data_IF_794897005366
#
_entry.id   IF_794897005366
#
_cell.length_a   1.000
_cell.length_b   1.000
_cell.length_c   1.000
_cell.angle_alpha   90.00
_cell.angle_beta   90.00
_cell.angle_gamma   90.00
#
_symmetry.space_group_name_H-M   'P 1'
#
loop_
_entity.id
_entity.type
_entity.pdbx_description
1 polymer ?
#
# COMPACT_ATOMS: atom_id res chain seq x y z
N UNK A 1 6.97 27.07 -17.05
CA UNK A 1 6.85 27.42 -15.54
C UNK A 1 8.11 26.71 -14.74
N UNK A 2 8.54 27.26 -14.41
CA UNK A 2 9.74 27.13 -13.06
C UNK A 2 9.19 26.89 -11.76
N UNK A 3 9.24 25.26 -11.73
CA UNK A 3 8.62 25.26 -10.23
C UNK A 3 10.15 25.60 -9.29
N UNK A 4 9.30 26.32 -8.22
CA UNK A 4 10.32 26.90 -7.22
C UNK A 4 10.59 25.70 -6.25
N UNK A 5 11.47 25.98 -5.50
CA UNK A 5 11.68 25.46 -4.16
C UNK A 5 10.55 25.39 -3.35
N UNK A 6 10.13 26.54 -3.08
CA UNK A 6 9.31 26.63 -2.36
C UNK A 6 7.54 26.59 -2.89
N UNK A 7 7.28 26.64 -4.18
CA UNK A 7 6.26 25.81 -4.49
C UNK A 7 6.30 24.14 -4.26
N UNK A 8 7.58 23.25 -4.15
CA UNK A 8 7.39 22.46 -4.12
C UNK A 8 7.21 21.64 -2.57
N UNK A 9 7.43 22.51 -1.33
CA UNK A 9 7.50 22.47 -0.04
C UNK A 9 6.80 23.32 0.60
N UNK A 10 5.41 24.09 -0.15
CA UNK A 10 4.57 25.12 0.24
C UNK A 10 3.79 24.10 1.07
N UNK A 11 4.00 24.11 1.99
CA UNK A 11 2.83 22.91 2.98
C UNK A 11 1.49 24.11 3.49
N UNK A 12 1.28 25.16 2.67
CA UNK A 12 -0.13 26.20 3.55
C UNK A 12 -1.12 25.59 2.65
N UNK A 13 -0.35 24.89 1.56
CA UNK A 13 -1.93 24.02 0.53
C UNK A 13 -2.28 22.48 1.29
N UNK A 14 -2.86 22.70 2.08
CA UNK A 14 -3.52 21.23 2.82
C UNK A 14 -3.51 20.20 1.24
N UNK A 15 -4.11 20.45 0.33
CA UNK A 15 -3.66 19.00 -0.35
C UNK A 15 -2.55 18.66 -0.96
N UNK A 16 -1.40 19.75 -0.87
CA UNK A 16 -0.14 19.23 -1.61
C UNK A 16 0.64 18.31 0.04
N UNK A 17 0.19 19.33 1.20
CA UNK A 17 0.91 18.40 2.59
C UNK A 17 0.28 17.11 2.80
N UNK A 18 -0.81 16.62 2.63
CA UNK A 18 -1.58 15.33 2.54
C UNK A 18 -1.18 14.52 1.77
N UNK A 19 -0.82 14.89 0.18
CA UNK A 19 -0.26 14.35 -0.91
C UNK A 19 1.44 13.87 -0.19
N UNK A 20 2.14 14.70 0.36
CA UNK A 20 3.29 14.41 0.66
C UNK A 20 3.62 13.47 1.65
N UNK A 21 2.58 13.41 2.83
CA UNK A 21 2.42 12.75 3.98
C UNK A 21 1.87 11.24 3.66
N UNK A 22 1.20 11.03 2.52
CA UNK A 22 0.52 9.83 2.15
C UNK A 22 1.99 9.40 1.71
N UNK A 23 2.29 9.84 0.53
CA UNK A 23 3.44 9.54 -0.15
C UNK A 23 4.74 9.15 0.59
N UNK A 24 5.29 9.99 1.92
CA UNK A 24 6.02 9.60 2.73
C UNK A 24 5.71 8.18 3.47
N UNK A 25 4.50 7.98 4.08
CA UNK A 25 3.68 6.49 4.36
C UNK A 25 3.53 5.57 3.74
N UNK A 26 3.48 6.30 2.76
CA UNK A 26 3.40 4.76 1.63
C UNK A 26 4.70 4.06 1.36
N UNK A 27 5.92 5.03 0.94
CA UNK A 27 7.64 4.62 0.96
C UNK A 27 8.13 3.74 2.24
N UNK A 28 7.25 4.08 3.37
CA UNK A 28 7.60 3.90 4.79
C UNK A 28 6.84 2.21 4.75
N UNK A 29 5.50 2.29 4.60
CA UNK A 29 5.04 0.61 4.18
C UNK A 29 5.97 -0.14 3.32
N UNK A 30 6.39 0.12 2.17
CA UNK A 30 7.79 -0.44 1.80
C UNK A 30 8.73 -1.18 2.08
N UNK A 31 9.08 0.24 3.26
CA UNK A 31 10.34 -0.47 4.35
C UNK A 31 9.83 -1.29 5.46
N UNK A 32 8.49 -1.50 5.40
CA UNK A 32 8.17 -2.31 6.80
C UNK A 32 7.67 -3.87 5.73
N UNK A 33 7.28 -3.46 4.65
CA UNK A 33 6.89 -4.90 3.73
C UNK A 33 7.69 -5.60 3.28
N UNK A 34 9.01 -5.12 2.86
CA UNK A 34 10.25 -5.89 2.04
C UNK A 34 11.43 -5.88 2.68
N UNK A 35 11.51 -5.77 4.09
CA UNK A 35 12.73 -5.72 4.99
C UNK A 35 13.29 -7.44 5.24
N UNK A 36 14.21 -7.53 6.07
CA UNK A 36 14.38 -8.69 5.27
C UNK A 36 13.79 -10.40 6.38
N UNK A 37 13.07 -9.49 7.35
CA UNK A 37 12.27 -10.31 8.06
C UNK A 37 11.19 -10.64 7.32
N UNK A 38 10.79 -10.15 6.31
CA UNK A 38 9.40 -10.54 6.00
C UNK A 38 10.03 -11.20 4.02
N UNK A 39 10.77 -10.89 3.45
CA UNK A 39 11.18 -11.09 2.11
C UNK A 39 12.90 -11.64 1.72
N UNK A 40 13.03 -12.87 1.02
CA UNK A 40 14.25 -13.10 0.35
C UNK A 40 14.34 -12.49 -1.37
N UNK A 41 15.59 -11.50 -0.92
CA UNK A 41 15.46 -11.10 -2.43
C UNK A 41 16.71 -12.26 -3.60
N UNK A 42 16.46 -12.11 -4.58
CA UNK A 42 17.48 -12.72 -5.57
C UNK A 42 16.72 -14.34 -5.19
N UNK A 43 15.90 -14.59 -5.23
CA UNK A 43 15.08 -15.83 -5.12
C UNK A 43 14.03 -16.59 -6.12
N UNK A 44 13.91 -17.77 -6.24
CA UNK A 44 13.02 -18.45 -6.56
C UNK A 44 11.66 -18.54 -6.27
N UNK A 45 10.82 -18.69 -7.13
CA UNK A 45 9.07 -19.23 -6.78
C UNK A 45 9.42 -20.23 -6.09
N UNK A 46 8.69 -19.80 -4.61
CA UNK A 46 8.31 -21.05 -3.87
C UNK A 46 7.07 -21.70 -3.32
N UNK A 47 6.35 -22.71 -3.12
CA UNK A 47 4.93 -22.83 -2.64
C UNK A 47 4.60 -22.52 -1.32
N UNK A 48 3.21 -21.82 -1.57
CA UNK A 48 3.02 -20.85 -0.35
C UNK A 48 3.54 -19.73 -0.08
N UNK A 49 4.55 -19.64 -0.95
CA UNK A 49 4.92 -18.00 -0.78
C UNK A 49 4.98 -17.07 -2.08
N UNK A 50 3.97 -16.23 -1.45
CA UNK A 50 3.96 -15.16 -2.35
C UNK A 50 5.15 -14.73 -3.13
N UNK A 51 5.50 -14.09 -4.73
CA UNK A 51 6.54 -13.82 -5.16
C UNK A 51 6.14 -12.64 -6.47
N UNK A 52 6.90 -12.04 -6.19
CA UNK A 52 7.20 -10.66 -7.21
C UNK A 52 8.78 -10.36 -7.48
N UNK A 53 9.11 -9.75 -8.71
CA UNK A 53 10.44 -9.08 -9.21
C UNK A 53 11.59 -10.02 -8.50
N UNK A 54 11.62 -11.24 -8.32
CA UNK A 54 12.73 -11.87 -7.88
C UNK A 54 12.70 -12.09 -6.17
N UNK A 55 11.78 -11.70 -5.32
CA UNK A 55 11.92 -11.48 -4.37
C UNK A 55 10.27 -12.70 -3.88
N UNK A 56 10.85 -13.37 -2.77
CA UNK A 56 9.90 -14.28 -2.18
C UNK A 56 9.47 -14.12 -1.08
N UNK A 57 8.39 -13.68 -0.37
CA UNK A 57 7.93 -13.27 1.02
C UNK A 57 7.77 -14.15 1.89
N UNK A 58 7.81 -14.47 2.90
CA UNK A 58 8.13 -15.56 4.00
C UNK A 58 6.43 -15.55 4.12
N UNK A 59 5.91 -17.08 4.48
CA UNK A 59 4.59 -17.40 4.67
C UNK A 59 4.30 -16.33 5.83
N UNK A 60 4.56 -16.32 6.88
CA UNK A 60 4.21 -15.27 8.29
C UNK A 60 4.41 -13.82 7.87
N UNK A 61 4.95 -13.14 6.58
CA UNK A 61 5.16 -12.11 5.89
C UNK A 61 3.67 -11.61 6.02
N UNK A 62 3.64 -10.08 6.16
CA UNK A 62 2.34 -8.98 6.18
C UNK A 62 1.97 -9.35 4.36
N UNK A 63 2.52 -9.32 3.62
CA UNK A 63 2.44 -9.08 2.59
C UNK A 63 2.00 -10.33 1.81
N UNK A 64 3.09 -11.66 1.79
CA UNK A 64 1.70 -12.75 1.62
C UNK A 64 1.04 -13.02 1.96
N UNK A 65 0.79 -13.04 3.75
CA UNK A 65 -0.84 -12.96 4.05
C UNK A 65 -1.81 -11.80 3.67
N UNK A 66 -1.39 -10.43 3.13
CA UNK A 66 -2.04 -9.56 2.48
C UNK A 66 -2.55 -10.22 0.54
N UNK A 67 -1.79 -10.78 -0.14
CA UNK A 67 -1.96 -11.64 -0.92
C UNK A 67 -2.95 -12.69 -1.15
N UNK A 68 -2.51 -13.39 0.11
CA UNK A 68 -3.38 -14.82 -0.11
C UNK A 68 -4.99 -14.16 0.67
N UNK A 69 -5.32 -13.25 1.04
CA UNK A 69 -6.89 -12.55 1.83
C UNK A 69 -7.26 -12.00 0.48
N UNK A 70 -6.29 -11.21 -0.28
CA UNK A 70 -7.76 -9.93 -1.10
C UNK A 70 -6.58 -10.01 -2.43
N UNK A 71 -5.71 -10.68 -3.26
CA UNK A 71 -5.91 -11.31 -4.83
C UNK A 71 -6.58 -12.37 -5.34
N UNK A 72 -6.72 -13.09 -4.34
CA UNK A 72 -7.34 -14.78 -5.28
C UNK A 72 -8.81 -14.35 -6.22
N UNK A 73 -8.27 -13.75 -7.13
CA UNK A 73 -8.95 -14.06 -8.21
C UNK A 73 -8.97 -15.07 -9.27
N UNK A 74 -9.95 -15.17 -10.35
CA UNK A 74 -10.44 -16.52 -10.79
C UNK A 74 -8.99 -16.63 -12.04
N UNK A 75 -8.67 -17.64 -12.43
CA UNK A 75 -8.19 -18.06 -13.87
C UNK A 75 -7.99 -17.09 -14.84
N UNK A 76 -9.09 -16.48 -15.23
CA UNK A 76 -8.68 -15.46 -16.30
C UNK A 76 -8.71 -14.00 -15.98
N UNK A 77 -8.81 -13.95 -14.71
CA UNK A 77 -8.10 -12.66 -14.03
C UNK A 77 -6.56 -12.65 -13.72
N UNK A 78 -6.29 -13.66 -13.26
CA UNK A 78 -4.96 -14.24 -13.33
C UNK A 78 -4.11 -13.90 -14.62
N UNK A 79 -4.85 -14.43 -15.70
CA UNK A 79 -3.69 -14.29 -17.16
C UNK A 79 -4.08 -12.31 -17.10
N UNK A 80 -4.79 -11.65 -16.74
CA UNK A 80 -4.95 -10.18 -16.85
C UNK A 80 -3.98 -9.39 -16.08
N UNK A 81 -3.88 -9.79 -14.96
CA UNK A 81 -2.80 -9.71 -13.92
C UNK A 81 -1.36 -9.95 -14.16
N UNK A 82 -0.89 -10.93 -14.92
CA UNK A 82 0.31 -11.28 -15.59
C UNK A 82 0.95 -10.25 -16.60
N UNK A 83 -0.30 -9.35 -16.71
CA UNK A 83 -0.02 -8.31 -18.11
C UNK A 83 -0.36 -6.84 -17.81
N UNK A 84 -0.13 -6.78 -16.13
CA UNK A 84 -0.92 -5.44 -15.40
C UNK A 84 0.02 -3.98 -15.67
N UNK A 85 1.39 -4.56 -15.95
CA UNK A 85 2.15 -3.35 -16.51
C UNK A 85 1.99 -2.55 -17.28
N UNK A 86 0.97 -2.98 -18.58
CA UNK A 86 0.53 -2.38 -19.92
C UNK A 86 -1.03 -1.55 -19.29
N UNK A 87 -1.07 -0.09 -19.10
CA UNK A 87 -1.64 0.75 -18.72
C UNK A 87 -3.17 0.27 -18.81
N UNK A 88 -3.27 0.46 -20.48
CA UNK A 88 -4.93 0.22 -20.44
C UNK A 88 -5.80 -1.30 -19.91
N UNK A 89 -4.68 -2.44 -19.79
CA UNK A 89 -5.14 -3.34 -19.15
C UNK A 89 -5.04 -3.10 -17.24
N UNK A 90 -4.64 -2.64 -16.77
CA UNK A 90 -4.35 -2.62 -15.64
C UNK A 90 -5.80 -1.67 -15.50
N UNK A 91 -5.49 -0.22 -16.11
CA UNK A 91 -7.13 0.25 -15.64
C UNK A 91 -7.99 -0.23 -15.88
N UNK A 92 -8.65 -1.19 -17.16
CA UNK A 92 -9.64 -2.32 -16.93
C UNK A 92 -10.09 -3.10 -15.90
N UNK A 93 -8.67 -3.56 -15.06
CA UNK A 93 -8.20 -4.59 -14.36
C UNK A 93 -9.47 -3.30 -13.03
N UNK A 94 -8.49 -2.74 -12.62
CA UNK A 94 -8.83 -1.35 -11.74
C UNK A 94 -10.61 -1.32 -12.00
N UNK A 95 -11.24 -0.91 -13.10
CA UNK A 95 -12.75 -0.30 -12.92
C UNK A 95 -13.28 -1.84 -13.10
N UNK A 96 -12.76 -2.91 -13.19
CA UNK A 96 -13.47 -4.00 -12.73
C UNK A 96 -13.56 -4.54 -11.01
N UNK A 97 -12.78 -3.99 -10.38
CA UNK A 97 -12.74 -4.39 -8.85
C UNK A 97 -12.71 -3.07 -8.09
N UNK A 98 -12.96 -1.90 -8.65
CA UNK A 98 -12.80 -0.71 -8.07
C UNK A 98 -13.21 -0.60 -6.65
N UNK A 99 -14.11 -1.45 -6.18
CA UNK A 99 -14.41 -1.82 -4.56
C UNK A 99 -13.19 -2.42 -4.15
N UNK A 100 -12.30 -3.01 -4.78
CA UNK A 100 -11.38 -3.68 -3.94
C UNK A 100 -9.47 -2.40 -3.69
N UNK A 101 -9.78 -1.65 -4.03
CA UNK A 101 -8.15 -1.16 -4.19
C UNK A 101 -8.73 0.84 -3.79
N UNK A 102 -8.31 1.07 -2.73
CA UNK A 102 -8.00 2.36 -2.52
C UNK A 102 -7.68 3.65 -3.45
N UNK A 103 -7.05 3.04 -4.46
CA UNK A 103 -6.33 4.10 -5.54
C UNK A 103 -6.32 3.15 -6.72
N UNK A 104 -6.38 3.70 -8.11
CA UNK A 104 -5.80 3.24 -9.26
C UNK A 104 -4.65 2.35 -8.96
N UNK A 105 -3.46 3.42 -8.76
CA UNK A 105 -1.92 3.21 -8.39
C UNK A 105 -2.13 1.62 -7.94
N UNK A 106 -2.92 1.60 -6.55
CA UNK A 106 -3.06 0.20 -5.75
C UNK A 106 -3.41 -0.88 -6.57
N UNK A 107 -3.74 -1.00 -7.81
CA UNK A 107 -4.04 -2.07 -8.59
C UNK A 107 -2.66 -2.44 -9.72
N UNK A 108 -1.77 -1.90 -9.28
CA UNK A 108 -0.20 -2.10 -9.93
C UNK A 108 0.17 -3.41 -9.49
N UNK A 109 0.20 -3.73 -8.36
CA UNK A 109 1.10 -4.65 -7.91
C UNK A 109 0.01 -5.07 -6.38
N UNK A 110 0.51 -6.42 -5.83
CA UNK A 110 0.28 -6.59 -4.06
C UNK A 110 0.68 -6.05 -3.50
N UNK A 111 2.24 -5.45 -4.14
CA UNK A 111 3.07 -4.69 -3.20
C UNK A 111 2.86 -3.24 -3.08
N UNK A 112 2.40 -2.44 -4.28
CA UNK A 112 1.85 -1.28 -3.99
C UNK A 112 0.32 -1.21 -3.31
N UNK A 113 -0.35 -2.25 -3.33
CA UNK A 113 -1.54 -2.45 -2.86
C UNK A 113 -1.87 -2.43 -1.06
N UNK A 114 -0.41 -3.02 -0.88
CA UNK A 114 -0.37 -3.08 1.03
C UNK A 114 0.30 -1.67 1.11
N UNK A 115 1.08 -1.14 0.77
CA UNK A 115 1.45 0.22 0.95
C UNK A 115 0.61 1.41 0.28
N UNK A 116 0.07 1.43 -0.29
CA UNK A 116 -1.64 2.40 -0.48
C UNK A 116 -2.42 1.89 0.66
N UNK A 117 -2.59 1.04 0.78
CA UNK A 117 -4.04 0.16 1.78
C UNK A 117 -3.34 1.05 3.43
N UNK A 118 -1.72 0.61 3.87
CA UNK A 118 -1.16 1.26 4.92
C UNK A 118 -1.10 2.15 5.10
N UNK A 119 -0.65 3.66 4.14
CA UNK A 119 -1.01 4.88 3.75
C UNK A 119 -2.17 5.10 4.26
N UNK A 120 -3.22 4.45 3.92
CA UNK A 120 -5.21 4.94 4.26
C UNK A 120 -4.80 4.36 5.39
N UNK A 121 -4.51 3.14 5.88
CA UNK A 121 -4.56 2.90 7.66
C UNK A 121 -3.79 3.76 8.41
N UNK A 122 -2.79 4.53 7.78
CA UNK A 122 -2.48 5.30 9.05
C UNK A 122 -3.02 6.93 9.19
N UNK A 123 -3.49 7.59 7.65
CA UNK A 123 -3.81 8.55 7.82
C UNK A 123 -5.25 8.83 7.75
N UNK A 124 -5.70 8.09 7.57
CA UNK A 124 -7.45 8.03 8.06
C UNK A 124 -8.03 7.47 9.04
N UNK A 125 -9.24 7.52 9.34
CA UNK A 125 -10.10 6.92 10.37
C UNK A 125 -10.45 5.55 9.66
N UNK A 126 -10.69 4.45 10.70
CA UNK A 126 -11.07 2.93 11.03
C UNK A 126 -12.02 2.92 10.09
N UNK A 127 -12.22 2.09 9.08
CA UNK A 127 -13.70 2.45 7.76
C UNK A 127 -14.18 0.89 8.84
N UNK A 128 -16.04 1.52 8.66
CA UNK A 128 -16.30 0.56 8.74
C UNK A 128 -17.35 -0.53 8.33
N UNK A 129 -17.43 -0.40 6.73
CA UNK A 129 -18.10 -0.98 5.66
C UNK A 129 -17.43 -2.24 5.40
N UNK A 130 -18.02 -2.66 4.42
CA UNK A 130 -17.94 -4.04 3.47
C UNK A 130 -17.08 -4.45 2.53
N UNK A 131 -16.42 -3.21 1.82
CA UNK A 131 -16.19 -3.37 0.59
C UNK A 131 -14.28 -3.64 0.62
N UNK A 132 -14.20 -4.29 -0.46
CA UNK A 132 -12.69 -4.70 0.06
C UNK A 132 -11.62 -4.19 0.52
N UNK A 133 -11.50 -2.36 -0.08
CA UNK A 133 -10.47 -1.75 -0.01
C UNK A 133 -10.44 -1.70 1.76
N UNK A 134 -12.06 -1.46 2.08
CA UNK A 134 -12.40 -1.31 3.75
C UNK A 134 -11.39 -2.49 4.31
N UNK A 135 -11.53 -3.69 3.89
CA UNK A 135 -11.14 -5.09 4.63
C UNK A 135 -9.57 -4.93 4.85
N UNK A 136 -8.89 -4.74 3.90
CA UNK A 136 -7.57 -4.66 3.66
C UNK A 136 -7.00 -3.24 4.76
N UNK A 137 -7.91 -1.94 4.87
CA UNK A 137 -7.25 -1.39 5.56
C UNK A 137 -7.53 -1.49 7.50
N UNK A 138 -8.76 -2.58 7.33
CA UNK A 138 -8.36 -3.12 8.75
C UNK A 138 -8.00 -4.12 9.35
N UNK A 139 -7.17 -5.26 8.19
CA UNK A 139 -6.17 -5.67 8.14
C UNK A 139 -4.95 -5.58 8.79
N UNK A 140 -4.25 -4.58 9.01
CA UNK A 140 -3.24 -3.73 9.72
C UNK A 140 -3.53 -3.40 11.35
N UNK A 141 -5.08 -2.98 11.75
CA UNK A 141 -5.63 -3.34 13.00
C UNK A 141 -5.53 -5.26 13.85
N UNK A 142 -4.83 -5.76 12.82
CA UNK A 142 -4.86 -7.09 13.59
C UNK A 142 -3.48 -7.62 13.81
N UNK A 143 -2.58 -6.45 14.08
CA UNK A 143 -1.13 -6.74 14.25
C UNK A 143 -1.00 -5.36 15.39
N UNK A 144 -0.56 -5.79 16.27
CA UNK A 144 -0.30 -4.93 17.71
C UNK A 144 0.48 -3.91 17.27
N UNK A 145 1.86 -4.19 16.93
CA UNK A 145 3.08 -3.24 15.92
C UNK A 145 2.63 -2.88 15.28
N UNK A 146 1.87 -2.85 14.53
CA UNK A 146 1.46 -1.77 13.24
C UNK A 146 0.47 -0.83 13.38
N UNK A 147 -0.38 -0.75 14.46
CA UNK A 147 -1.11 0.01 15.47
C UNK A 147 -0.61 1.10 16.32
N UNK A 148 0.55 0.08 16.67
CA UNK A 148 1.59 1.37 17.64
C UNK A 148 2.68 2.23 16.43
N UNK A 149 2.52 1.60 15.42
CA UNK A 149 3.67 2.22 14.34
C UNK A 149 2.77 3.49 13.65
N UNK A 150 1.70 3.26 13.40
CA UNK A 150 0.14 3.95 12.89
C UNK A 150 0.28 5.34 13.88
N UNK A 151 0.27 4.83 15.40
CA UNK A 151 -0.04 6.02 16.43
C UNK A 151 1.21 7.14 16.54
N UNK A 152 2.62 6.54 16.46
CA UNK A 152 3.38 6.93 16.37
C UNK A 152 3.70 8.01 15.29
N UNK A 153 3.80 7.70 14.48
CA UNK A 153 3.63 8.25 13.10
C UNK A 153 2.61 8.96 13.02
N UNK A 154 1.21 9.15 13.12
CA UNK A 154 0.33 10.67 13.65
C UNK A 154 0.85 11.15 14.75
N UNK A 155 1.47 10.97 15.95
CA UNK A 155 1.60 12.19 16.78
C UNK A 155 3.00 12.38 16.05
N UNK A 156 4.00 11.92 15.68
CA UNK A 156 5.04 12.77 14.62
C UNK A 156 4.22 14.23 13.83
N UNK A 157 3.53 13.36 12.98
CA UNK A 157 2.66 14.47 11.91
C UNK A 157 2.07 15.50 12.57
N UNK A 158 1.41 15.22 13.45
CA UNK A 158 0.47 16.35 14.78
C UNK A 158 1.78 17.42 15.22
N UNK A 159 2.57 16.63 15.91
CA UNK A 159 3.42 17.39 16.38
C UNK A 159 4.70 18.55 14.98
N UNK A 160 5.00 17.91 13.77
CA UNK A 160 5.15 18.99 12.54
C UNK A 160 4.13 20.03 12.37
N UNK A 161 2.82 19.67 12.66
CA UNK A 161 1.48 21.06 12.69
C UNK A 161 1.71 22.20 13.41
N UNK A 162 2.21 21.68 14.91
CA UNK A 162 2.54 22.77 15.71
C UNK A 162 3.53 23.45 16.01
N UNK A 163 4.46 22.91 15.30
CA UNK A 163 5.75 23.31 15.39
C UNK A 163 6.59 24.34 13.82
N UNK A 164 4.85 24.15 12.56
CA UNK A 164 5.46 25.12 11.76
C UNK A 164 4.50 26.20 11.91
#
# INVERSE_FOLDING_TARGET
>A
MAIDIEDSINMEDNSLKEDFYFTIVHELAHVITLNDAQAIYNSEPSFGKYFEEDISFNEDSYLNEFYNRFWTYSIDESRIIQNIDNEDIRYKFFLRHENSFVTDYAATSPSEDIAESFAYFVINEKPMGNEIWEQKIRFFYEFEELVEIKNNIRKRLSSLEIAA
#
